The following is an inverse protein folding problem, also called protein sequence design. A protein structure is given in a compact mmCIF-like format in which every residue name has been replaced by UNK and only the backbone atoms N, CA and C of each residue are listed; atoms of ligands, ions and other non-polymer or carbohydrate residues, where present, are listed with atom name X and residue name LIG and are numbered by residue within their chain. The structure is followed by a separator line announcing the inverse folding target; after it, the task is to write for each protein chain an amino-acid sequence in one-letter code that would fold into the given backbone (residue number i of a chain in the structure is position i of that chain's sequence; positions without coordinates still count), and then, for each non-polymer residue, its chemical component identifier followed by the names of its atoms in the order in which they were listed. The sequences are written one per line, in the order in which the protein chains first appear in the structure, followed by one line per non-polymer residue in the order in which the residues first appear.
data_IF_853529382308
#
_entry.id   IF_853529382308
#
_cell.length_a   1.000
_cell.length_b   1.000
_cell.length_c   1.000
_cell.angle_alpha   90.00
_cell.angle_beta   90.00
_cell.angle_gamma   90.00
#
_symmetry.space_group_name_H-M   'P 1'
#
loop_
_entity.id
_entity.type
_entity.pdbx_description
1 polymer ?
#
# COMPACT_ATOMS: atom_id res chain seq x y z
N UNK A 1 9.92 36.81 -6.01
CA UNK A 1 11.21 37.24 -4.78
C UNK A 1 12.51 37.40 -5.56
N UNK A 2 12.95 36.56 -5.66
CA UNK A 2 14.47 37.06 -5.89
C UNK A 2 14.93 37.64 -6.96
N UNK A 3 14.15 37.75 -7.90
CA UNK A 3 14.30 38.56 -9.33
C UNK A 3 13.88 40.10 -9.00
N UNK A 4 13.12 40.12 -8.32
CA UNK A 4 12.90 41.93 -7.42
C UNK A 4 13.95 42.49 -6.40
N UNK A 5 14.29 41.13 -5.40
CA UNK A 5 15.30 41.61 -4.58
C UNK A 5 16.58 42.07 -5.24
N UNK A 6 16.90 41.01 -6.26
CA UNK A 6 18.46 41.19 -7.59
C UNK A 6 17.99 42.80 -8.10
N UNK A 7 17.03 43.29 -8.51
CA UNK A 7 16.64 44.85 -8.99
C UNK A 7 16.63 45.97 -7.67
N UNK A 8 16.70 45.74 -6.13
CA UNK A 8 17.18 46.31 -5.44
C UNK A 8 18.06 46.47 -5.28
N UNK A 9 19.06 45.81 -5.00
CA UNK A 9 20.47 45.12 -4.58
C UNK A 9 21.37 46.08 -6.28
N UNK A 10 20.34 46.37 -7.55
CA UNK A 10 20.87 46.87 -8.39
C UNK A 10 20.97 47.99 -8.29
N UNK A 11 20.02 48.89 -7.21
CA UNK A 11 19.06 49.74 -7.35
C UNK A 11 18.11 50.45 -8.20
N UNK A 12 17.68 49.69 -8.49
CA UNK A 12 16.04 49.52 -9.60
C UNK A 12 15.08 49.22 -8.80
N UNK A 13 14.43 50.37 -8.50
CA UNK A 13 12.57 49.80 -8.40
C UNK A 13 11.73 50.35 -9.10
N UNK A 14 11.33 49.22 -9.29
CA UNK A 14 10.15 49.20 -10.84
C UNK A 14 8.92 49.50 -10.27
N UNK A 15 8.40 48.51 -9.27
CA UNK A 15 7.25 48.53 -8.07
C UNK A 15 7.26 47.21 -7.33
N UNK A 16 6.03 47.85 -6.58
CA UNK A 16 6.06 46.44 -5.53
C UNK A 16 5.93 45.32 -5.55
N UNK A 17 6.63 44.24 -5.04
CA UNK A 17 6.45 42.47 -5.03
C UNK A 17 4.91 42.20 -5.43
N UNK A 18 3.50 42.62 -5.04
CA UNK A 18 2.76 42.56 -4.97
C UNK A 18 2.00 43.29 -6.94
N UNK A 19 2.80 44.03 -7.50
CA UNK A 19 2.27 45.09 -8.24
C UNK A 19 3.27 43.91 -9.46
N UNK A 20 3.97 43.09 -9.16
CA UNK A 20 5.17 42.27 -10.20
C UNK A 20 4.29 41.42 -10.11
N UNK A 21 4.01 40.76 -9.20
CA UNK A 21 3.10 39.26 -9.54
C UNK A 21 2.05 39.41 -9.96
N UNK A 22 1.25 40.75 -10.00
CA UNK A 22 -0.15 40.92 -10.65
C UNK A 22 -0.11 40.98 -12.01
N UNK A 23 1.15 42.01 -12.41
CA UNK A 23 1.51 41.57 -13.66
C UNK A 23 2.07 40.34 -14.54
N UNK A 24 3.12 39.92 -14.02
CA UNK A 24 3.59 38.61 -13.87
C UNK A 24 2.27 37.07 -14.11
N UNK A 25 1.58 37.58 -13.77
CA UNK A 25 0.07 36.69 -13.57
C UNK A 25 -0.76 37.17 -14.84
N UNK A 26 -1.00 37.73 -15.07
CA UNK A 26 -1.76 38.41 -16.14
C UNK A 26 -0.62 38.46 -17.58
N UNK A 27 0.06 37.98 -17.13
CA UNK A 27 1.29 37.94 -18.72
C UNK A 27 1.35 36.19 -18.71
N UNK A 28 0.88 35.46 -17.78
CA UNK A 28 0.76 33.93 -17.46
C UNK A 28 2.26 33.47 -17.27
N UNK A 29 3.11 34.33 -16.67
CA UNK A 29 4.58 34.27 -16.97
C UNK A 29 5.21 33.31 -15.39
N UNK A 30 4.07 33.70 -14.33
CA UNK A 30 3.85 33.29 -13.06
C UNK A 30 4.00 31.80 -13.19
N UNK A 31 4.42 30.77 -13.58
CA UNK A 31 4.32 29.46 -13.27
C UNK A 31 4.72 28.44 -12.14
N UNK A 32 3.55 28.31 -11.06
CA UNK A 32 3.75 27.55 -10.12
C UNK A 32 4.61 26.00 -10.20
N UNK A 33 6.05 26.30 -9.72
CA UNK A 33 6.83 24.75 -9.93
C UNK A 33 6.41 23.58 -9.09
N UNK A 34 5.44 23.51 -8.39
CA UNK A 34 4.75 22.43 -7.97
C UNK A 34 3.30 22.18 -8.47
N UNK A 35 3.13 22.56 -9.97
CA UNK A 35 2.32 21.92 -10.29
C UNK A 35 3.00 21.11 -11.81
N UNK A 36 4.01 20.75 -12.07
CA UNK A 36 4.92 20.65 -12.62
C UNK A 36 4.58 19.29 -12.53
N UNK A 37 4.63 19.06 -11.75
CA UNK A 37 4.48 17.36 -11.15
C UNK A 37 3.37 16.83 -11.03
N UNK A 38 2.55 16.65 -12.04
CA UNK A 38 1.32 15.94 -12.10
C UNK A 38 1.44 14.02 -12.09
N UNK A 39 0.75 14.07 -11.21
CA UNK A 39 1.21 12.44 -10.29
C UNK A 39 0.06 11.80 -11.74
N UNK A 40 1.54 10.68 -12.10
CA UNK A 40 0.10 9.82 -13.13
C UNK A 40 -0.75 9.44 -12.80
N UNK A 41 -2.32 9.45 -12.48
CA UNK A 41 -3.41 8.34 -12.63
C UNK A 41 -2.80 7.12 -12.23
N UNK A 42 -2.56 6.72 -10.96
CA UNK A 42 -2.48 5.28 -10.63
C UNK A 42 -3.36 4.55 -11.59
N UNK A 43 -2.73 3.49 -12.41
CA UNK A 43 -3.59 2.72 -13.38
C UNK A 43 -3.93 1.39 -11.50
N UNK A 44 -5.13 1.14 -12.00
CA UNK A 44 -5.70 -0.72 -11.42
C UNK A 44 -4.99 -1.28 -11.54
N UNK A 45 -4.38 -2.30 -10.58
CA UNK A 45 -3.39 -3.29 -10.84
C UNK A 45 -4.56 -4.65 -11.48
N UNK A 46 -4.09 -5.03 -12.91
CA UNK A 46 -5.22 -6.23 -13.40
C UNK A 46 -4.51 -7.05 -12.61
N UNK A 47 -5.00 -7.77 -11.86
CA UNK A 47 -4.75 -9.48 -10.94
C UNK A 47 -5.42 -10.54 -11.77
N UNK A 48 -4.25 -10.84 -12.75
CA UNK A 48 -5.07 -11.93 -13.79
C UNK A 48 -4.04 -13.10 -13.31
N UNK A 49 -4.23 -14.47 -13.26
CA UNK A 49 -3.95 -15.38 -12.59
C UNK A 49 -4.45 -16.59 -13.35
N UNK A 50 -3.91 -17.38 -14.17
CA UNK A 50 -4.25 -18.42 -15.41
C UNK A 50 -4.08 -19.55 -14.58
N UNK A 51 -3.42 -19.93 -13.69
CA UNK A 51 -2.96 -21.41 -13.06
C UNK A 51 -2.51 -20.92 -11.48
N UNK A 52 -2.47 -21.96 -10.72
CA UNK A 52 -2.00 -22.10 -9.31
C UNK A 52 -0.63 -21.43 -9.43
N UNK A 53 -0.25 -20.40 -8.21
CA UNK A 53 1.02 -20.32 -7.61
C UNK A 53 1.67 -18.89 -8.26
N UNK A 54 0.54 -18.31 -9.94
CA UNK A 54 1.16 -17.20 -10.58
C UNK A 54 0.80 -15.89 -9.42
N UNK A 55 -0.01 -15.93 -8.85
CA UNK A 55 -0.36 -14.60 -8.20
C UNK A 55 -0.86 -15.22 -6.59
N UNK A 56 -0.17 -14.63 -5.78
CA UNK A 56 -1.11 -14.45 -4.44
C UNK A 56 -1.11 -13.09 -3.75
N UNK A 57 -1.84 -12.80 -3.33
CA UNK A 57 -2.57 -11.97 -2.40
C UNK A 57 -2.72 -11.98 -0.69
N UNK A 58 -2.03 -10.82 0.15
CA UNK A 58 -2.33 -11.05 0.88
C UNK A 58 -2.71 -9.73 2.18
N UNK A 59 -3.35 -9.87 2.89
CA UNK A 59 -3.89 -8.62 3.86
C UNK A 59 -3.85 -9.22 5.12
N UNK A 60 -3.95 -8.36 6.28
CA UNK A 60 -3.74 -8.60 7.76
C UNK A 60 -5.60 -8.02 8.25
N UNK A 61 -5.78 -8.48 9.03
CA UNK A 61 -7.22 -8.32 9.69
C UNK A 61 -7.31 -8.51 10.91
N UNK A 62 -7.78 -7.15 11.65
CA UNK A 62 -8.21 -7.83 13.14
C UNK A 62 -9.09 -8.87 13.39
N UNK A 63 -8.36 -9.84 14.45
CA UNK A 63 -9.86 -10.60 15.98
C UNK A 63 -9.63 -9.82 16.66
N UNK A 64 -10.81 -9.96 17.43
CA UNK A 64 -11.14 -9.10 18.72
C UNK A 64 -10.67 -10.27 19.91
N UNK A 65 -9.68 -10.07 20.41
CA UNK A 65 -9.24 -10.75 21.44
C UNK A 65 -10.10 -10.68 23.00
N UNK A 66 -9.43 -11.10 24.06
CA UNK A 66 -10.47 -11.30 25.32
C UNK A 66 -10.84 -10.54 25.40
N UNK A 67 -10.12 -9.08 25.98
CA UNK A 67 -10.92 -8.26 26.66
C UNK A 67 -11.23 -6.87 25.59
N UNK A 68 -12.21 -5.98 25.38
CA UNK A 68 -12.39 -4.79 24.93
C UNK A 68 -10.73 -4.05 24.50
N UNK A 69 -10.39 -3.86 23.43
CA UNK A 69 -9.31 -2.42 23.25
C UNK A 69 -8.22 -3.80 22.66
N UNK A 70 -8.40 -4.86 22.75
CA UNK A 70 -7.25 -6.30 22.48
C UNK A 70 -8.19 -6.83 21.27
N UNK A 71 -6.90 -6.67 20.54
CA UNK A 71 -6.90 -7.25 19.33
C UNK A 71 -5.55 -8.24 18.69
N UNK A 72 -5.64 -9.39 17.67
CA UNK A 72 -4.87 -10.54 17.57
C UNK A 72 -5.25 -9.52 15.56
N UNK A 73 -3.72 -9.75 15.09
CA UNK A 73 -3.67 -9.31 14.02
C UNK A 73 -3.34 -10.98 12.86
N UNK A 74 -4.50 -11.25 12.27
CA UNK A 74 -4.52 -12.54 11.11
C UNK A 74 -4.19 -12.36 9.87
N UNK A 75 -2.60 -12.77 9.36
CA UNK A 75 -2.04 -12.44 8.30
C UNK A 75 -2.89 -13.37 7.52
N UNK A 76 -3.18 -12.99 6.20
CA UNK A 76 -3.05 -14.01 5.39
C UNK A 76 -3.05 -14.39 4.03
N UNK A 77 -2.64 -15.50 3.48
CA UNK A 77 -2.35 -15.34 1.95
C UNK A 77 -3.39 -16.25 1.03
N UNK A 78 -3.90 -16.09 0.03
CA UNK A 78 -4.46 -16.15 -0.78
C UNK A 78 -4.03 -16.79 -1.98
N UNK A 79 -4.30 -17.55 -2.88
CA UNK A 79 -3.82 -17.92 -4.22
C UNK A 79 -4.75 -17.44 -5.33
N UNK A 80 -5.00 -16.26 -6.02
CA UNK A 80 -6.22 -15.82 -6.42
C UNK A 80 -6.34 -16.84 -7.31
N UNK A 81 -6.01 -17.54 -8.28
CA UNK A 81 -6.44 -18.29 -9.27
C UNK A 81 -7.59 -19.79 -8.22
N UNK A 82 -6.70 -20.49 -7.65
CA UNK A 82 -7.48 -21.22 -6.84
C UNK A 82 -8.75 -21.03 -5.46
N UNK A 83 -8.10 -20.01 -5.14
CA UNK A 83 -9.23 -18.99 -3.64
C UNK A 83 -8.53 -20.23 -2.41
N UNK A 84 -7.47 -21.04 -2.91
CA UNK A 84 -7.00 -21.26 -1.89
C UNK A 84 -6.36 -20.81 -0.43
N UNK A 85 -6.26 -21.15 0.32
CA UNK A 85 -5.86 -19.94 1.74
C UNK A 85 -4.43 -20.83 1.57
N UNK A 86 -3.21 -20.17 1.05
CA UNK A 86 -2.15 -20.76 0.85
C UNK A 86 -0.94 -20.76 2.54
N UNK A 87 -1.62 -19.37 3.60
CA UNK A 87 -1.42 -19.55 4.68
C UNK A 87 -1.99 -18.29 5.71
N UNK A 88 -1.74 -18.91 7.08
CA UNK A 88 -2.89 -17.96 8.20
C UNK A 88 -1.78 -18.13 8.97
N UNK A 89 -0.82 -17.02 9.81
CA UNK A 89 -0.66 -17.02 11.01
C UNK A 89 -0.77 -15.58 11.56
N UNK A 90 -1.40 -15.70 13.13
CA UNK A 90 -1.95 -14.99 13.83
C UNK A 90 -0.95 -14.48 14.98
N UNK A 91 -0.61 -12.77 15.38
CA UNK A 91 0.10 -12.86 16.34
C UNK A 91 -0.51 -11.38 17.09
N UNK A 92 0.16 -10.94 18.00
CA UNK A 92 -0.61 -9.61 18.97
C UNK A 92 -0.28 -8.77 18.54
N UNK A 93 0.39 -8.67 17.23
CA UNK A 93 0.50 -7.45 16.28
C UNK A 93 1.39 -7.25 15.18
N UNK A 94 0.96 -6.42 14.34
CA UNK A 94 1.57 -6.49 13.23
C UNK A 94 2.77 -6.19 12.76
N UNK A 95 3.33 -6.81 12.63
CA UNK A 95 4.92 -6.43 12.05
C UNK A 95 5.51 -6.98 11.01
N UNK A 96 6.53 -6.28 9.90
CA UNK A 96 6.92 -6.31 8.77
C UNK A 96 7.80 -7.93 8.97
N UNK A 97 8.36 -8.35 9.95
CA UNK A 97 9.37 -9.34 10.14
C UNK A 97 8.54 -10.59 10.23
N UNK A 98 7.46 -10.95 11.05
CA UNK A 98 6.33 -11.68 11.02
C UNK A 98 5.50 -12.01 9.44
N UNK A 99 5.50 -11.12 8.98
CA UNK A 99 5.25 -11.25 7.82
C UNK A 99 6.09 -11.87 6.38
N UNK A 100 7.43 -11.37 6.89
CA UNK A 100 8.58 -12.19 6.13
C UNK A 100 8.50 -13.59 6.37
N UNK A 101 8.27 -14.01 7.89
CA UNK A 101 8.41 -15.11 8.26
C UNK A 101 7.06 -16.28 7.77
N UNK A 102 6.18 -15.69 7.61
CA UNK A 102 4.94 -16.26 6.94
C UNK A 102 5.47 -16.50 5.54
N UNK A 103 5.48 -15.23 4.78
CA UNK A 103 5.88 -15.43 3.23
C UNK A 103 7.19 -16.80 3.32
N UNK A 104 8.22 -17.04 4.18
CA UNK A 104 8.91 -18.07 3.93
C UNK A 104 8.54 -19.14 4.08
N UNK A 105 7.83 -19.69 5.13
CA UNK A 105 7.15 -20.63 5.20
C UNK A 105 6.34 -21.39 4.58
N UNK A 106 4.99 -20.24 3.46
CA UNK A 106 4.56 -20.10 2.75
C UNK A 106 5.25 -21.01 1.14
N UNK A 107 6.23 -20.05 0.99
CA UNK A 107 7.00 -20.03 -0.73
C UNK A 107 7.70 -21.17 -0.04
N UNK A 108 8.23 -21.89 1.06
CA UNK A 108 8.72 -23.10 1.27
C UNK A 108 7.77 -24.65 1.08
N UNK A 109 6.75 -24.41 0.93
CA UNK A 109 5.73 -25.26 1.48
C UNK A 109 4.91 -25.27 -0.18
N UNK A 110 4.68 -24.59 -0.61
CA UNK A 110 3.74 -23.89 -1.74
C UNK A 110 3.99 -23.61 -3.42
N UNK A 111 5.34 -22.95 -2.84
CA UNK A 111 6.12 -22.57 -4.27
C UNK A 111 6.24 -21.05 -3.98
N UNK A 112 7.41 -20.61 -4.67
CA UNK A 112 7.30 -19.38 -4.56
C UNK A 112 6.49 -18.60 -6.11
N UNK A 113 5.53 -17.47 -6.01
CA UNK A 113 4.38 -17.04 -6.74
C UNK A 113 5.62 -16.15 -7.58
N UNK A 114 4.40 -16.00 -8.98
CA UNK A 114 5.45 -14.69 -9.76
C UNK A 114 5.33 -13.43 -9.13
N UNK A 115 4.09 -12.74 -8.60
CA UNK A 115 3.09 -12.04 -8.01
C UNK A 115 2.94 -12.08 -6.84
N UNK A 116 3.09 -11.40 -5.63
CA UNK A 116 2.80 -11.03 -4.80
C UNK A 116 1.77 -9.54 -4.80
N UNK A 117 0.55 -9.49 -4.47
CA UNK A 117 -0.25 -8.11 -4.25
C UNK A 117 -0.62 -8.51 -2.87
N UNK A 118 -0.94 -6.79 -2.14
CA UNK A 118 -1.23 -6.80 -1.00
C UNK A 118 -1.39 -5.34 -0.93
N UNK A 119 -2.36 -4.26 0.10
CA UNK A 119 -2.80 -3.12 -0.05
C UNK A 119 -1.22 -2.04 0.40
N UNK A 120 -1.36 -0.93 0.80
CA UNK A 120 -0.49 -0.31 1.45
C UNK A 120 0.01 -0.10 2.79
N UNK A 121 0.07 -1.03 3.45
CA UNK A 121 -0.05 -1.83 4.77
C UNK A 121 1.01 -1.48 5.57
N UNK A 122 1.66 -0.68 6.70
CA UNK A 122 3.10 -0.73 7.20
C UNK A 122 3.74 -1.61 6.94
N UNK A 123 3.30 -3.33 7.27
CA UNK A 123 4.12 -4.61 7.09
C UNK A 123 4.07 -4.66 5.78
N UNK A 124 3.39 -4.47 4.90
CA UNK A 124 3.04 -4.90 3.45
C UNK A 124 4.07 -3.91 2.76
N UNK A 125 4.11 -2.46 2.90
CA UNK A 125 5.68 -1.97 2.60
C UNK A 125 6.91 -2.09 3.17
N UNK A 126 7.18 -2.56 3.92
CA UNK A 126 8.46 -2.80 4.92
C UNK A 126 9.58 -3.32 4.38
N UNK A 127 10.79 -2.82 4.83
CA UNK A 127 12.28 -3.38 3.82
C UNK A 127 11.92 -5.19 3.74
N UNK A 128 11.91 -5.16 4.98
CA UNK A 128 11.76 -7.28 5.28
C UNK A 128 11.27 -7.79 3.85
N UNK A 129 10.33 -7.15 3.87
CA UNK A 129 8.96 -8.08 2.91
C UNK A 129 10.15 -7.67 1.83
N UNK A 130 9.84 -6.04 1.36
CA UNK A 130 10.69 -5.89 0.09
C UNK A 130 11.84 -6.72 -0.27
N UNK A 131 12.66 -6.68 0.63
CA UNK A 131 14.15 -7.95 0.43
C UNK A 131 14.24 -9.25 0.24
N UNK A 132 13.00 -9.59 0.99
CA UNK A 132 12.48 -11.05 0.25
C UNK A 132 12.26 -11.57 -0.88
N UNK A 133 11.13 -10.22 -1.39
CA UNK A 133 10.66 -10.48 -2.71
C UNK A 133 11.52 -10.08 -3.76
N UNK A 134 12.49 -9.30 -3.34
CA UNK A 134 13.30 -8.93 -4.50
C UNK A 134 14.06 -10.05 -4.41
N UNK A 135 14.88 -10.57 -3.17
CA UNK A 135 15.62 -11.32 -3.39
C UNK A 135 15.06 -13.00 -4.36
N UNK A 136 13.84 -13.73 -4.02
CA UNK A 136 13.50 -14.28 -4.54
C UNK A 136 12.73 -14.08 -6.08
N UNK A 137 12.80 -12.64 -6.59
CA UNK A 137 12.20 -12.56 -7.96
C UNK A 137 11.38 -12.66 -7.85
N UNK A 138 10.45 -11.80 -6.90
CA UNK A 138 9.23 -11.98 -7.15
C UNK A 138 8.74 -10.49 -7.16
N UNK A 139 7.79 -10.01 -8.20
CA UNK A 139 7.13 -8.57 -8.34
C UNK A 139 5.91 -8.37 -7.22
N UNK A 140 6.53 -7.36 -6.62
CA UNK A 140 5.13 -6.59 -5.97
C UNK A 140 4.53 -5.94 -6.86
N UNK A 141 3.06 -6.27 -5.90
CA UNK A 141 1.76 -5.33 -6.64
C UNK A 141 1.02 -4.55 -5.43
N UNK A 142 0.80 -3.30 -5.26
CA UNK A 142 -0.01 -2.72 -4.73
C UNK A 142 -1.09 -2.55 -4.81
N UNK A 143 -2.07 -2.66 -4.37
CA UNK A 143 -3.25 -1.02 -3.89
C UNK A 143 -3.15 0.26 -4.87
N UNK A 144 -4.00 0.74 -5.29
CA UNK A 144 -3.91 2.02 -5.78
C UNK A 144 -3.94 3.16 -3.87
N UNK A 145 -3.51 4.00 -3.50
CA UNK A 145 -3.12 4.60 -2.99
C UNK A 145 -4.92 5.05 -2.13
N UNK A 146 -5.44 5.00 -1.06
CA UNK A 146 -6.82 5.27 -0.90
C UNK A 146 -7.46 4.95 -1.81
N UNK A 147 -7.72 3.31 -2.34
CA UNK A 147 -8.53 2.77 -3.17
C UNK A 147 -8.22 1.64 -2.21
N UNK A 148 -9.71 0.83 -1.71
CA UNK A 148 -9.73 0.33 -1.30
C UNK A 148 -9.99 -1.64 -1.88
N UNK A 149 -10.71 -0.99 -3.23
CA UNK A 149 -11.30 -2.46 -3.75
C UNK A 149 -10.23 -3.23 -4.90
N UNK A 150 -9.12 -2.80 -4.52
CA UNK A 150 -7.89 -2.92 -5.12
C UNK A 150 -7.20 -4.61 -4.89
N UNK A 151 -7.89 -4.93 -3.71
CA UNK A 151 -7.55 -6.43 -2.52
C UNK A 151 -8.77 -6.89 -2.55
N UNK A 152 -9.88 -7.19 -4.07
CA UNK A 152 -10.96 -7.96 -4.16
C UNK A 152 -11.03 -9.57 -2.87
N UNK A 153 -9.71 -9.90 -3.40
CA UNK A 153 -10.31 -11.70 -2.58
C UNK A 153 -9.68 -11.56 -1.48
N UNK A 154 -9.04 -10.63 -0.42
CA UNK A 154 -8.98 -10.64 0.80
C UNK A 154 -9.80 -10.41 1.73
N UNK A 155 -10.29 -9.03 0.81
CA UNK A 155 -11.47 -8.60 1.00
C UNK A 155 -13.01 -9.56 1.69
N UNK A 156 -13.68 -10.12 0.42
CA UNK A 156 -14.31 -11.05 -0.30
C UNK A 156 -13.87 -11.89 1.07
N UNK A 157 -12.48 -13.12 1.39
CA UNK A 157 -12.53 -14.30 2.32
C UNK A 157 -12.80 -13.07 3.91
N UNK A 158 -12.15 -12.82 4.12
CA UNK A 158 -12.71 -11.69 5.94
C UNK A 158 -13.96 -11.26 5.91
N UNK A 159 -14.73 -10.91 4.77
CA UNK A 159 -16.55 -10.85 4.56
C UNK A 159 -16.88 -12.22 5.30
N UNK A 160 -16.89 -13.17 4.58
CA UNK A 160 -16.74 -14.79 4.13
C UNK A 160 -16.55 -15.63 5.99
N UNK A 161 -15.44 -14.93 6.59
CA UNK A 161 -14.84 -15.52 7.73
C UNK A 161 -15.76 -14.53 9.11
N UNK A 162 -15.71 -13.74 9.08
CA UNK A 162 -16.21 -12.63 10.21
C UNK A 162 -17.91 -12.96 10.02
N UNK A 163 -18.46 -13.39 8.79
CA UNK A 163 -19.98 -13.29 8.87
C UNK A 163 -20.57 -14.70 9.22
N UNK A 164 -19.73 -15.61 9.05
CA UNK A 164 -19.67 -17.10 9.36
C UNK A 164 -20.55 -17.35 10.70
N UNK A 165 -21.64 -17.83 10.67
CA UNK A 165 -22.51 -18.15 12.01
C UNK A 165 -21.69 -18.67 13.21
N UNK A 166 -20.36 -19.75 13.07
CA UNK A 166 -19.19 -20.06 14.08
C UNK A 166 -18.40 -19.11 14.24
N UNK A 167 -18.14 -17.83 13.70
CA UNK A 167 -16.89 -16.95 13.73
C UNK A 167 -16.94 -16.14 15.78
N UNK A 168 -16.28 -16.49 16.19
CA UNK A 168 -16.38 -16.30 17.34
C UNK A 168 -16.28 -14.75 17.47
N UNK A 169 -17.48 -14.16 18.57
CA UNK A 169 -17.52 -12.53 19.02
C UNK A 169 -16.25 -12.32 19.98
N UNK A 170 -15.08 -12.95 20.16
CA UNK A 170 -13.94 -12.86 20.75
C UNK A 170 -13.27 -13.87 20.90
N UNK A 171 -11.69 -14.06 20.52
CA UNK A 171 -10.93 -15.55 20.82
C UNK A 171 -10.38 -14.91 22.35
N UNK A 172 -9.97 -16.33 22.98
CA UNK A 172 -9.79 -16.12 24.27
C UNK A 172 -8.21 -16.37 24.34
N UNK A 173 -7.25 -16.74 23.17
CA UNK A 173 -6.24 -17.05 23.09
C UNK A 173 -5.56 -16.79 21.51
#
# INVERSE_FOLDING_TARGET
MQVWAALLDEGTYLCSVSTMYRILNAHSQVKERRRLARHRKAVCPELVATAPRQVYSWDITKLPGPAKGIYYDAYVMIDIYSRYIVGVHVHARECGVLAKEMMEQIFGTYGIPHVVHADRGTSMTSTSVAGLLCELGVTRSHSRPKVSNDNPYSESWFKTLKYAPTFPQRFQS
#
